data_IF_544817304606
#
_entry.id   IF_544817304606
#
_cell.length_a   1.000
_cell.length_b   1.000
_cell.length_c   1.000
_cell.angle_alpha   90.00
_cell.angle_beta   90.00
_cell.angle_gamma   90.00
#
_symmetry.space_group_name_H-M   'P 1'
#
loop_
_entity.id
_entity.type
_entity.pdbx_description
1 polymer ?
#
# COMPACT_ATOMS: atom_id res chain seq x y z
N UNK A 1 -2.53 -43.22 46.67
CA UNK A 1 -2.59 -43.19 44.92
C UNK A 1 -3.44 -42.08 44.48
N UNK A 2 -2.40 -41.44 44.04
CA UNK A 2 -3.63 -40.30 44.14
C UNK A 2 -3.57 -40.04 41.92
N UNK A 3 -5.00 -39.97 41.66
CA UNK A 3 -5.04 -39.98 40.25
C UNK A 3 -5.60 -38.67 40.24
N UNK A 4 -4.17 -38.21 39.43
CA UNK A 4 -4.49 -36.81 38.94
C UNK A 4 -5.00 -36.84 37.40
N UNK A 5 -6.43 -36.12 37.61
CA UNK A 5 -7.06 -36.25 36.17
C UNK A 5 -7.12 -35.05 35.06
N UNK A 6 -6.35 -35.39 34.34
CA UNK A 6 -5.91 -34.25 32.89
C UNK A 6 -6.85 -34.01 32.73
N UNK A 7 -7.01 -32.48 32.43
CA UNK A 7 -8.13 -31.82 32.22
C UNK A 7 -7.80 -31.76 30.41
N UNK A 8 -9.24 -32.51 30.29
CA UNK A 8 -9.98 -33.02 29.04
C UNK A 8 -9.95 -31.32 28.11
N UNK A 9 -8.87 -31.20 27.17
CA UNK A 9 -9.34 -30.06 26.54
C UNK A 9 -10.49 -30.30 25.53
N UNK A 10 -11.45 -29.59 25.84
CA UNK A 10 -12.51 -29.33 24.98
C UNK A 10 -12.42 -28.60 23.66
N UNK A 11 -12.55 -28.94 22.35
CA UNK A 11 -12.89 -28.68 21.09
C UNK A 11 -13.44 -27.14 21.34
N UNK A 12 -14.51 -26.57 21.70
CA UNK A 12 -15.17 -25.37 21.86
C UNK A 12 -13.79 -24.69 22.65
N UNK A 13 -13.23 -24.53 23.42
CA UNK A 13 -11.65 -24.05 24.10
C UNK A 13 -10.66 -23.20 22.77
N UNK A 14 -10.26 -24.55 22.42
CA UNK A 14 -9.40 -24.37 21.59
C UNK A 14 -10.24 -23.16 19.83
N UNK A 15 -11.27 -23.16 19.49
CA UNK A 15 -12.39 -22.39 18.55
C UNK A 15 -12.23 -21.21 19.36
N UNK A 16 -12.71 -20.66 20.50
CA UNK A 16 -12.77 -19.36 21.19
C UNK A 16 -11.30 -18.59 21.29
N UNK A 17 -10.36 -19.50 21.79
CA UNK A 17 -9.04 -18.77 21.73
C UNK A 17 -8.58 -18.90 20.66
N UNK A 18 -8.57 -19.46 19.11
CA UNK A 18 -8.32 -19.23 17.92
C UNK A 18 -8.89 -17.97 17.47
N UNK A 19 -10.45 -17.81 17.81
CA UNK A 19 -10.90 -16.22 16.82
C UNK A 19 -10.61 -15.36 17.62
N UNK A 20 -10.59 -15.42 19.38
CA UNK A 20 -10.08 -14.17 20.34
C UNK A 20 -8.38 -13.99 19.19
N UNK A 21 -7.76 -14.87 18.94
CA UNK A 21 -5.95 -14.39 18.55
C UNK A 21 -6.28 -13.93 16.96
N UNK A 22 -7.22 -14.52 16.47
CA UNK A 22 -7.47 -13.69 14.78
C UNK A 22 -7.58 -12.43 14.85
N UNK A 23 -8.49 -12.31 16.14
CA UNK A 23 -8.89 -10.31 15.98
C UNK A 23 -8.25 -9.79 16.55
N UNK A 24 -7.02 -10.36 17.44
CA UNK A 24 -6.00 -9.47 17.84
C UNK A 24 -5.26 -9.44 16.40
N UNK A 25 -4.51 -10.47 15.55
CA UNK A 25 -4.14 -10.08 14.78
C UNK A 25 -4.58 -8.38 13.88
N UNK A 26 -5.82 -8.99 13.40
CA UNK A 26 -6.07 -8.30 12.23
C UNK A 26 -6.54 -6.71 12.98
N UNK A 27 -6.15 -6.32 14.17
CA UNK A 27 -6.26 -5.05 14.85
C UNK A 27 -5.02 -4.64 14.75
N UNK A 28 -4.15 -5.49 14.85
CA UNK A 28 -2.93 -5.06 14.72
C UNK A 28 -1.86 -4.60 13.31
N UNK A 29 -2.28 -5.23 12.24
CA UNK A 29 -2.57 -5.47 11.12
C UNK A 29 -3.05 -4.07 10.81
N UNK A 30 -3.93 -3.55 11.22
CA UNK A 30 -4.92 -2.86 10.18
C UNK A 30 -4.26 -1.14 11.30
N UNK A 31 -3.55 -1.25 12.83
CA UNK A 31 -2.85 -0.77 13.55
C UNK A 31 -1.23 0.10 12.84
N UNK A 32 -1.03 -1.04 12.47
CA UNK A 32 0.39 -0.52 11.40
C UNK A 32 -0.25 -0.31 10.12
N UNK A 33 -1.22 -0.70 9.29
CA UNK A 33 -1.72 0.15 8.34
C UNK A 33 -1.81 2.00 8.02
N UNK A 34 -1.86 1.87 9.74
CA UNK A 34 -2.52 3.19 9.93
C UNK A 34 -1.20 4.25 10.44
N UNK A 35 -0.09 3.23 10.03
CA UNK A 35 1.40 3.93 10.23
C UNK A 35 1.34 4.24 11.61
N UNK A 36 0.78 3.38 12.50
CA UNK A 36 1.13 3.82 14.04
C UNK A 36 2.65 3.08 14.21
N UNK A 37 3.42 3.02 15.29
CA UNK A 37 4.86 2.70 15.42
C UNK A 37 4.11 1.35 16.35
N UNK A 38 4.97 0.04 15.59
CA UNK A 38 4.41 -0.62 15.76
C UNK A 38 5.99 -1.82 16.64
N UNK A 39 6.21 -1.91 17.17
CA UNK A 39 7.59 -2.11 17.89
C UNK A 39 8.30 -3.91 17.49
N UNK A 40 9.11 -4.32 17.16
CA UNK A 40 9.43 -5.73 17.23
C UNK A 40 9.06 -7.05 17.73
N UNK A 41 8.81 -6.63 18.46
CA UNK A 41 8.38 -7.54 19.54
C UNK A 41 6.52 -8.20 18.89
N UNK A 42 5.80 -7.00 19.04
CA UNK A 42 4.72 -7.12 18.31
C UNK A 42 4.28 -7.57 16.89
N UNK A 43 5.55 -7.11 16.39
CA UNK A 43 6.09 -7.60 14.66
C UNK A 43 5.65 -9.33 14.66
N UNK A 44 6.89 -9.21 15.52
CA UNK A 44 7.04 -10.96 15.44
C UNK A 44 5.56 -11.28 15.83
N UNK A 45 5.21 -11.25 16.84
CA UNK A 45 4.06 -11.97 17.66
C UNK A 45 2.72 -12.13 16.56
N UNK A 46 2.94 -11.36 15.84
CA UNK A 46 1.55 -10.76 14.82
C UNK A 46 2.41 -12.25 12.99
N UNK A 47 3.59 -12.05 12.98
CA UNK A 47 4.07 -12.92 12.06
C UNK A 47 3.63 -14.63 12.53
N UNK A 48 4.23 -14.65 14.34
CA UNK A 48 4.12 -15.78 14.73
C UNK A 48 2.55 -16.52 14.61
N UNK A 49 1.64 -15.66 14.96
CA UNK A 49 0.07 -16.05 14.64
C UNK A 49 -0.48 -16.52 13.54
N UNK A 50 0.19 -15.51 12.62
CA UNK A 50 -0.04 -15.96 10.74
C UNK A 50 0.58 -17.11 10.61
N UNK A 51 1.65 -17.63 11.00
CA UNK A 51 2.60 -18.77 11.07
C UNK A 51 1.34 -20.26 11.37
N UNK A 52 1.08 -19.98 12.20
CA UNK A 52 0.48 -21.25 13.05
C UNK A 52 -0.89 -21.30 12.76
N UNK A 53 -1.69 -20.54 11.19
CA UNK A 53 -2.88 -20.07 11.04
C UNK A 53 -2.91 -21.53 10.12
N UNK A 54 -4.01 -22.38 9.89
CA UNK A 54 -4.41 -22.88 9.22
C UNK A 54 -4.59 -22.74 7.25
N UNK A 55 -4.42 -23.27 6.08
CA UNK A 55 -4.48 -22.78 5.27
C UNK A 55 -5.60 -21.84 4.62
N UNK A 56 -6.73 -22.39 5.28
CA UNK A 56 -7.97 -21.40 4.93
C UNK A 56 -7.89 -19.83 5.65
N UNK A 57 -7.22 -19.87 7.15
CA UNK A 57 -7.30 -18.74 7.58
C UNK A 57 -6.20 -17.53 7.42
N UNK A 58 -4.88 -18.05 7.13
CA UNK A 58 -4.09 -17.02 6.14
C UNK A 58 -4.62 -16.25 4.90
N UNK A 59 -5.54 -17.65 3.30
CA UNK A 59 -6.66 -16.98 2.71
C UNK A 59 -7.26 -15.72 3.40
N UNK A 60 -7.85 -16.23 4.33
CA UNK A 60 -8.58 -15.26 4.96
C UNK A 60 -8.09 -13.70 5.20
N UNK A 61 -6.98 -13.92 5.52
CA UNK A 61 -6.00 -12.60 6.02
C UNK A 61 -5.75 -12.02 4.70
N UNK A 62 -5.17 -12.48 3.28
CA UNK A 62 -4.61 -12.26 2.44
C UNK A 62 -6.07 -11.81 1.78
N UNK A 63 -7.19 -12.55 1.54
CA UNK A 63 -8.14 -11.40 1.34
C UNK A 63 -8.87 -10.27 2.33
N UNK A 64 -8.78 -10.52 3.25
CA UNK A 64 -9.01 -8.86 4.12
C UNK A 64 -8.10 -7.97 4.08
N UNK A 65 -6.69 -7.99 3.73
CA UNK A 65 -6.02 -7.63 3.54
C UNK A 65 -5.93 -6.34 2.21
N UNK A 66 -6.20 -7.02 1.26
CA UNK A 66 -6.22 -6.84 -0.04
C UNK A 66 -7.35 -5.84 -0.23
N UNK A 67 -8.83 -6.28 -0.07
CA UNK A 67 -9.60 -6.05 -0.29
C UNK A 67 -10.24 -5.20 0.91
N UNK A 68 -10.22 -4.98 1.89
CA UNK A 68 -10.71 -4.44 3.05
C UNK A 68 -9.70 -3.35 3.71
N UNK A 69 -8.78 -4.24 4.58
CA UNK A 69 -7.88 -3.43 5.39
C UNK A 69 -7.03 -2.51 4.83
N UNK A 70 -6.18 -3.25 3.92
CA UNK A 70 -5.01 -1.94 2.95
C UNK A 70 -5.95 -0.69 2.22
N UNK A 71 -7.08 -0.68 1.53
CA UNK A 71 -7.63 0.47 0.81
C UNK A 71 -8.12 1.31 1.56
N UNK A 72 -8.36 0.97 2.93
CA UNK A 72 -9.29 1.75 3.60
C UNK A 72 -8.44 2.21 4.75
N UNK A 73 -7.30 2.07 4.79
CA UNK A 73 -6.06 2.70 5.54
C UNK A 73 -5.38 3.58 4.41
N UNK A 74 -5.23 3.39 3.46
CA UNK A 74 -4.79 4.34 2.64
C UNK A 74 -5.24 5.49 2.47
N UNK A 75 -6.76 5.35 2.25
CA UNK A 75 -7.87 6.42 2.16
C UNK A 75 -7.71 7.59 3.83
N UNK A 76 -7.53 6.74 4.64
CA UNK A 76 -7.71 7.16 6.07
C UNK A 76 -6.63 7.80 6.53
N UNK A 77 -5.42 7.23 5.97
CA UNK A 77 -4.63 8.15 6.32
C UNK A 77 -3.69 9.71 5.24
N UNK A 78 -4.29 9.19 3.93
CA UNK A 78 -4.55 10.55 3.30
C UNK A 78 -5.61 11.63 3.83
N UNK A 79 -6.58 11.43 4.35
CA UNK A 79 -7.81 11.91 5.52
C UNK A 79 -6.99 12.90 6.30
N UNK A 80 -6.33 12.42 7.22
CA UNK A 80 -5.94 12.66 8.20
C UNK A 80 -4.93 13.05 7.58
N UNK A 81 -3.57 13.22 6.99
CA UNK A 81 -2.56 14.13 6.46
C UNK A 81 -3.41 15.39 5.87
N UNK A 82 -4.62 15.73 4.90
CA UNK A 82 -5.22 16.49 4.44
C UNK A 82 -6.23 17.35 5.27
N UNK A 83 -6.40 16.42 6.61
CA UNK A 83 -7.55 17.03 7.25
C UNK A 83 -9.02 17.56 6.64
N UNK A 84 -9.09 16.17 5.71
CA UNK A 84 -10.14 16.43 4.82
C UNK A 84 -11.06 15.30 5.22
N UNK A 85 -12.64 14.79 4.34
CA UNK A 85 -13.21 14.01 4.21
C UNK A 85 -12.47 13.24 2.77
N UNK A 86 -12.73 11.93 2.36
CA UNK A 86 -12.90 11.16 1.14
C UNK A 86 -13.35 11.95 0.42
N UNK A 87 -14.72 12.27 0.23
CA UNK A 87 -15.15 13.21 -0.80
C UNK A 87 -14.75 14.33 -1.30
N UNK A 88 -13.61 14.58 -0.80
CA UNK A 88 -12.87 16.44 -1.49
C UNK A 88 -11.97 15.63 -1.57
N UNK A 89 -11.65 14.29 -1.77
CA UNK A 89 -9.24 14.20 -2.30
C UNK A 89 -9.23 15.06 -3.57
N UNK A 90 -10.53 15.32 -4.57
CA UNK A 90 -10.29 15.81 -5.14
C UNK A 90 -10.09 17.29 -5.84
N UNK A 91 -9.96 17.92 -4.80
CA UNK A 91 -10.19 19.26 -4.42
C UNK A 91 -9.24 19.55 -3.37
N UNK A 92 -8.52 18.65 -2.69
CA UNK A 92 -7.64 18.70 -1.61
C UNK A 92 -5.90 19.51 -1.89
N UNK A 93 -5.64 19.04 -3.17
CA UNK A 93 -3.99 19.08 -3.69
C UNK A 93 -4.12 20.90 -4.00
N UNK A 94 -3.33 21.53 -3.33
CA UNK A 94 -2.79 23.06 -4.07
C UNK A 94 -1.18 23.09 -4.46
N UNK A 95 -0.71 24.21 -4.89
CA UNK A 95 0.22 24.66 -4.98
C UNK A 95 0.83 24.45 -3.53
N UNK A 96 0.04 25.07 -2.24
CA UNK A 96 1.00 24.97 -0.94
C UNK A 96 1.08 23.93 -0.20
N UNK A 97 0.22 23.00 -0.58
CA UNK A 97 0.22 21.77 0.14
C UNK A 97 0.43 20.74 -0.33
N UNK A 98 1.37 20.93 -1.61
CA UNK A 98 2.00 19.25 -2.02
C UNK A 98 2.71 18.61 -0.75
N UNK A 99 3.76 18.89 -0.44
CA UNK A 99 4.55 18.47 0.68
C UNK A 99 3.69 17.49 1.31
N UNK A 100 2.82 17.59 1.46
CA UNK A 100 1.60 17.31 2.41
C UNK A 100 1.47 15.78 2.28
N UNK A 101 1.51 15.78 0.33
CA UNK A 101 1.24 14.41 -0.49
C UNK A 101 2.85 13.71 -0.59
N UNK A 102 3.70 13.98 -0.24
CA UNK A 102 5.31 13.73 -0.55
C UNK A 102 5.68 13.34 0.93
N UNK A 103 5.19 13.85 2.03
CA UNK A 103 5.04 13.57 3.05
C UNK A 103 4.57 11.92 3.96
N UNK A 104 3.15 11.50 3.32
CA UNK A 104 2.45 10.69 3.34
C UNK A 104 3.06 9.51 2.29
N UNK A 105 3.55 9.88 1.00
CA UNK A 105 4.36 8.61 0.54
C UNK A 105 5.97 8.22 1.04
N UNK A 106 6.31 9.20 1.74
CA UNK A 106 7.99 8.74 2.50
C UNK A 106 7.10 8.31 3.53
N UNK A 107 6.01 8.49 4.42
CA UNK A 107 5.91 7.58 5.60
C UNK A 107 5.02 6.11 5.02
N UNK A 108 4.15 6.16 3.74
CA UNK A 108 4.28 4.89 3.19
C UNK A 108 5.07 4.16 3.15
N UNK A 109 6.15 4.17 2.48
CA UNK A 109 7.49 3.86 2.07
C UNK A 109 8.67 3.34 2.95
N UNK A 110 8.94 4.36 3.86
CA UNK A 110 9.51 3.74 5.19
C UNK A 110 9.30 3.71 6.11
N UNK A 111 7.76 3.77 7.03
CA UNK A 111 7.21 3.20 7.76
C UNK A 111 6.15 1.96 7.62
N UNK A 112 4.97 1.95 7.32
CA UNK A 112 4.14 1.18 6.66
C UNK A 112 4.57 -0.22 5.96
N UNK A 113 4.75 0.35 4.52
CA UNK A 113 5.38 -0.95 4.11
C UNK A 113 6.28 -2.21 4.88
N UNK A 114 7.49 -1.28 5.23
CA UNK A 114 8.18 -2.67 5.79
C UNK A 114 7.87 -2.98 7.17
N UNK A 115 7.15 -2.12 7.97
CA UNK A 115 6.30 -2.96 9.05
C UNK A 115 5.28 -3.53 8.63
N UNK A 116 4.27 -3.72 7.36
CA UNK A 116 3.88 -4.45 7.17
C UNK A 116 3.98 -5.80 6.67
N UNK A 117 5.12 -5.72 5.68
CA UNK A 117 6.08 -6.79 5.11
C UNK A 117 6.72 -7.39 6.46
N UNK A 118 7.63 -7.52 7.23
CA UNK A 118 7.99 -8.02 8.51
C UNK A 118 6.82 -8.71 9.26
N UNK A 119 5.02 -8.42 9.21
CA UNK A 119 4.00 -8.90 10.04
C UNK A 119 3.68 -10.20 9.12
N UNK A 120 3.41 -9.59 7.77
CA UNK A 120 3.17 -10.75 7.31
C UNK A 120 3.60 -11.62 6.20
N UNK A 121 5.31 -11.52 6.66
CA UNK A 121 6.19 -12.25 5.76
C UNK A 121 5.45 -14.07 5.39
N UNK A 122 4.80 -14.42 6.84
CA UNK A 122 4.72 -15.99 6.84
C UNK A 122 3.66 -15.95 5.37
N UNK A 123 2.70 -15.18 5.01
CA UNK A 123 1.92 -15.21 3.73
C UNK A 123 2.78 -15.35 2.50
N UNK A 124 4.11 -14.23 2.50
CA UNK A 124 4.67 -14.93 1.24
C UNK A 124 5.11 -16.04 1.26
N UNK A 125 5.27 -16.95 2.37
CA UNK A 125 6.13 -18.21 2.29
C UNK A 125 4.49 -19.03 1.75
N UNK A 126 3.75 -18.51 2.13
CA UNK A 126 2.59 -19.70 2.06
C UNK A 126 2.17 -19.60 0.68
N UNK A 127 2.03 -18.21 -0.03
CA UNK A 127 1.89 -17.92 -1.20
C UNK A 127 3.01 -17.04 -1.87
N UNK A 128 3.92 -17.49 -2.69
CA UNK A 128 4.72 -16.59 -3.62
C UNK A 128 4.62 -15.63 -4.30
N UNK A 129 2.88 -15.64 -4.86
CA UNK A 129 2.65 -14.75 -5.84
C UNK A 129 1.89 -13.34 -4.40
N UNK A 130 1.80 -13.62 -3.14
CA UNK A 130 1.13 -12.48 -2.67
C UNK A 130 2.33 -11.50 -2.51
N UNK A 131 2.10 -9.92 -2.79
CA UNK A 131 3.71 -9.28 -2.35
C UNK A 131 2.29 -8.11 -1.68
N UNK A 132 2.43 -8.05 -0.71
CA UNK A 132 1.40 -6.68 0.20
C UNK A 132 2.34 -5.24 0.13
N UNK A 133 3.54 -5.44 -0.63
CA UNK A 133 3.72 -3.96 -0.85
C UNK A 133 3.33 -3.65 -2.15
N UNK A 134 3.54 -4.53 -3.26
CA UNK A 134 2.32 -4.13 -4.25
C UNK A 134 0.94 -4.00 -4.15
N UNK A 135 0.55 -4.52 -3.32
CA UNK A 135 -1.04 -4.39 -2.61
C UNK A 135 -1.21 -3.01 -2.24
N UNK A 136 -0.11 -2.70 -1.20
CA UNK A 136 -0.17 -1.20 -0.44
C UNK A 136 0.00 0.00 -1.61
N UNK A 137 0.79 -0.04 -2.60
CA UNK A 137 1.23 0.56 -3.92
C UNK A 137 0.33 0.73 -4.55
N UNK A 138 -0.63 -0.18 -5.19
CA UNK A 138 -1.56 -0.52 -5.90
C UNK A 138 -2.61 0.82 -5.28
N UNK A 139 -2.81 0.09 -3.99
CA UNK A 139 -4.35 0.89 -3.17
C UNK A 139 -4.01 1.97 -3.16
N UNK A 140 -2.46 2.68 -2.73
CA UNK A 140 -2.47 4.00 -2.98
C UNK A 140 -2.53 4.75 -4.37
N UNK A 141 -2.10 4.41 -5.46
CA UNK A 141 -2.58 4.47 -6.70
C UNK A 141 -3.85 4.86 -6.83
N UNK A 142 -4.63 3.86 -6.64
CA UNK A 142 -6.20 3.72 -6.80
C UNK A 142 -7.28 4.60 -6.31
N UNK A 143 -6.97 4.72 -4.87
CA UNK A 143 -7.72 5.09 -4.16
C UNK A 143 -7.04 6.37 -3.57
N UNK A 144 -5.54 7.08 -3.66
CA UNK A 144 -5.44 8.32 -3.48
C UNK A 144 -4.88 9.28 -4.36
N UNK A 145 -3.62 8.82 -5.35
CA UNK A 145 -3.00 9.54 -5.95
C UNK A 145 -4.21 9.79 -7.47
N UNK A 146 -4.94 8.78 -8.02
CA UNK A 146 -5.67 9.20 -8.79
C UNK A 146 -6.92 10.13 -8.44
N UNK A 147 -7.45 10.17 -6.90
CA UNK A 147 -8.16 11.16 -7.10
C UNK A 147 -7.56 12.40 -6.64
N UNK A 148 -6.45 12.36 -5.80
CA UNK A 148 -5.99 13.92 -5.19
C UNK A 148 -5.35 14.35 -6.41
N UNK A 149 -5.05 13.48 -7.60
CA UNK A 149 -4.30 14.04 -8.19
C UNK A 149 -5.58 14.82 -9.74
N UNK A 150 -6.48 14.21 -9.66
CA UNK A 150 -7.52 14.59 -10.00
C UNK A 150 -8.11 15.64 -11.12
N UNK A 151 -8.20 16.91 -10.49
CA UNK A 151 -8.34 18.37 -10.80
C UNK A 151 -7.06 18.98 -10.41
N UNK A 152 -5.98 18.62 -10.55
CA UNK A 152 -4.40 19.40 -10.58
C UNK A 152 -4.31 19.65 -12.04
N UNK A 153 -4.45 21.19 -12.05
CA UNK A 153 -3.97 21.56 -13.59
C UNK A 153 -3.16 22.33 -13.44
N UNK A 154 -2.32 22.53 -12.33
CA UNK A 154 -0.54 23.13 -12.67
C UNK A 154 0.56 21.93 -11.89
N UNK A 155 1.69 22.25 -12.83
CA UNK A 155 2.43 21.45 -13.07
C UNK A 155 3.23 20.80 -11.47
N UNK A 156 3.36 19.90 -11.25
CA UNK A 156 4.27 19.52 -10.21
C UNK A 156 5.01 18.56 -10.45
N UNK A 157 6.57 19.15 -10.74
CA UNK A 157 7.75 18.61 -10.75
C UNK A 157 8.37 17.62 -10.07
N UNK A 158 7.87 18.63 -8.87
CA UNK A 158 8.76 17.84 -7.31
C UNK A 158 7.89 16.73 -6.97
N UNK A 159 6.75 15.81 -7.83
CA UNK A 159 5.95 14.88 -7.46
C UNK A 159 6.40 13.71 -8.25
N UNK A 160 7.70 13.80 -9.19
CA UNK A 160 7.99 12.95 -10.56
C UNK A 160 8.41 11.24 -9.43
N UNK A 161 9.53 11.62 -8.92
CA UNK A 161 9.96 10.45 -8.14
C UNK A 161 8.90 9.81 -7.58
N UNK A 162 7.99 10.34 -6.96
CA UNK A 162 6.49 9.33 -6.15
C UNK A 162 5.91 8.86 -7.36
N UNK A 163 5.33 9.29 -8.44
CA UNK A 163 4.54 9.18 -9.60
C UNK A 163 5.40 8.11 -10.25
N UNK A 164 6.30 8.49 -10.71
CA UNK A 164 7.38 7.24 -11.98
C UNK A 164 7.23 6.21 -10.47
N UNK A 165 7.98 6.25 -9.15
CA UNK A 165 8.22 4.98 -8.01
C UNK A 165 6.78 3.92 -8.28
N UNK A 166 5.58 4.95 -7.83
CA UNK A 166 4.14 4.08 -7.87
C UNK A 166 3.87 3.42 -9.28
N UNK A 167 3.86 4.26 -10.20
CA UNK A 167 3.81 3.83 -11.87
C UNK A 167 4.39 2.49 -12.12
N UNK A 168 5.63 1.86 -11.80
CA UNK A 168 6.56 1.11 -12.28
C UNK A 168 6.41 0.54 -10.92
N UNK A 169 6.33 0.19 -10.04
CA UNK A 169 5.78 -0.45 -9.21
C UNK A 169 4.42 -1.38 -8.94
N UNK A 170 3.58 -1.02 -9.60
CA UNK A 170 2.10 -1.29 -9.98
C UNK A 170 1.56 -1.60 -11.19
N UNK A 171 2.24 -1.48 -12.25
CA UNK A 171 1.86 -1.78 -13.78
C UNK A 171 1.11 -3.16 -13.99
N UNK A 172 0.21 -2.53 -14.28
CA UNK A 172 -0.76 -3.91 -14.87
C UNK A 172 -1.87 -3.72 -15.42
N UNK A 173 -2.72 -4.20 -16.34
CA UNK A 173 -3.64 -4.32 -17.39
C UNK A 173 -4.50 -3.77 -16.84
N UNK A 174 -4.83 -3.09 -15.50
CA UNK A 174 -5.99 -2.37 -14.82
C UNK A 174 -6.41 -1.09 -16.19
N UNK A 175 -7.87 -0.78 -15.87
CA UNK A 175 -8.09 0.64 -16.14
C UNK A 175 -7.78 1.80 -15.35
N UNK A 176 -7.65 1.59 -13.92
CA UNK A 176 -7.43 2.33 -12.77
C UNK A 176 -5.39 2.98 -12.92
N UNK A 177 -4.95 1.94 -13.66
CA UNK A 177 -3.59 2.16 -13.80
C UNK A 177 -3.59 2.77 -15.17
N UNK A 178 -4.30 2.46 -16.44
CA UNK A 178 -4.07 3.47 -17.39
C UNK A 178 -4.51 4.77 -16.91
N UNK A 179 -5.57 5.31 -16.24
CA UNK A 179 -6.07 6.51 -15.53
C UNK A 179 -4.84 7.16 -15.13
N UNK A 180 -4.18 6.52 -13.88
CA UNK A 180 -3.70 7.10 -12.95
C UNK A 180 -2.17 7.66 -14.14
N UNK A 181 -1.59 6.71 -15.33
CA UNK A 181 -1.11 7.56 -16.07
C UNK A 181 -1.20 8.42 -16.84
N UNK A 182 -2.30 8.22 -17.33
CA UNK A 182 -3.08 9.70 -17.97
C UNK A 182 -2.89 10.91 -17.08
N UNK A 183 -3.27 11.03 -15.60
CA UNK A 183 -3.10 12.26 -15.08
C UNK A 183 -2.03 12.37 -14.32
N UNK A 184 -1.01 11.71 -14.50
CA UNK A 184 0.13 11.85 -13.64
C UNK A 184 1.32 12.60 -15.47
N UNK A 185 0.80 11.71 -16.26
CA UNK A 185 1.17 12.91 -17.41
C UNK A 185 1.35 14.46 -17.91
N UNK A 186 -0.22 14.34 -17.27
CA UNK A 186 -0.84 16.39 -17.08
C UNK A 186 0.11 16.92 -15.88
N UNK A 187 0.19 16.02 -15.05
CA UNK A 187 0.73 16.50 -13.18
C UNK A 187 2.15 17.03 -13.82
N UNK A 188 3.29 16.19 -14.76
CA UNK A 188 4.39 16.52 -14.86
C UNK A 188 5.26 16.71 -16.28
N UNK A 189 3.84 17.63 -16.67
CA UNK A 189 4.44 18.42 -17.97
C UNK A 189 4.60 17.83 -19.22
N UNK A 190 4.10 16.28 -19.34
CA UNK A 190 4.87 15.14 -20.32
C UNK A 190 4.03 15.80 -21.67
N UNK A 191 2.84 16.24 -21.54
CA UNK A 191 2.25 16.44 -22.49
C UNK A 191 2.13 17.49 -23.78
N UNK A 192 3.66 18.92 -22.97
CA UNK A 192 3.37 19.56 -24.09
C UNK A 192 4.72 19.04 -25.41
N UNK A 193 4.53 18.64 -26.12
CA UNK A 193 5.32 18.54 -27.06
C UNK A 193 5.82 19.59 -27.97
N UNK A 194 7.24 20.04 -27.58
CA UNK A 194 8.07 20.65 -28.51
C UNK A 194 9.11 19.24 -29.34
N UNK A 195 9.11 19.11 -30.24
CA UNK A 195 9.80 18.30 -31.41
C UNK A 195 11.00 19.69 -31.14
N UNK A 196 12.02 18.73 -31.09
CA UNK A 196 13.46 19.56 -31.30
C UNK A 196 14.23 18.07 -31.28
N UNK A 197 14.55 17.40 -32.63
CA UNK A 197 15.71 17.00 -33.06
C UNK A 197 16.74 17.84 -32.92
N UNK A 198 18.01 16.90 -31.69
CA UNK A 198 19.34 16.63 -32.89
C UNK A 198 19.90 16.15 -32.11
N UNK A 199 20.90 14.98 -31.81
CA UNK A 199 22.52 14.75 -31.99
C UNK A 199 22.63 14.49 -30.46
N UNK A 200 23.44 13.15 -29.68
CA UNK A 200 23.92 11.93 -29.91
C UNK A 200 24.99 12.10 -28.63
N UNK A 201 24.50 11.06 -28.10
CA UNK A 201 25.47 10.02 -27.13
C UNK A 201 25.78 10.85 -25.68
N UNK A 202 25.85 11.03 -24.68
CA UNK A 202 26.06 10.83 -23.38
C UNK A 202 25.19 10.90 -22.52
N UNK A 203 23.60 9.93 -21.97
CA UNK A 203 22.91 10.66 -20.72
C UNK A 203 22.34 8.63 -21.00
N UNK A 204 22.91 8.42 -20.28
CA UNK A 204 22.25 6.59 -19.91
C UNK A 204 21.62 7.36 -18.17
N UNK A 205 20.56 7.00 -18.22
CA UNK A 205 19.62 7.46 -16.72
C UNK A 205 19.07 8.65 -16.72
N UNK A 206 17.92 9.24 -17.03
CA UNK A 206 16.95 9.87 -16.04
C UNK A 206 15.72 10.70 -17.00
N UNK A 207 15.15 9.79 -18.54
CA UNK A 207 14.34 10.17 -18.69
C UNK A 207 12.93 9.20 -18.77
N UNK A 208 11.91 9.55 -17.43
CA UNK A 208 10.71 8.64 -16.49
C UNK A 208 10.04 9.60 -18.31
N UNK A 209 10.23 8.51 -19.59
CA UNK A 209 8.89 8.36 -20.13
C UNK A 209 7.98 7.49 -20.03
N UNK A 210 6.60 7.93 -19.56
CA UNK A 210 5.72 7.01 -19.08
C UNK A 210 5.43 6.41 -20.48
N UNK A 211 5.33 6.85 -21.48
CA UNK A 211 5.34 6.52 -22.83
C UNK A 211 5.80 5.09 -23.03
N UNK A 212 7.17 5.08 -22.56
CA UNK A 212 8.17 4.10 -22.53
C UNK A 212 7.91 2.75 -22.00
N UNK A 213 6.88 3.19 -21.05
CA UNK A 213 6.58 1.83 -19.86
C UNK A 213 5.07 1.31 -20.26
N UNK A 214 4.12 1.77 -21.08
CA UNK A 214 3.22 1.08 -22.07
C UNK A 214 3.50 -0.04 -22.75
N UNK A 215 5.05 -0.17 -23.48
CA UNK A 215 5.36 -1.26 -24.08
C UNK A 215 5.72 -2.28 -23.41
N UNK A 216 5.75 -2.76 -22.22
CA UNK A 216 6.06 -4.16 -21.59
C UNK A 216 4.76 -4.96 -21.05
#
# INVERSE_FOLDING_TARGET
MFIVSAPLHHPASMILVNNKQRCSCQIQLVTALQGADVDATTRHLVAMCITEMEHTQKKSIMEFLTQIAIPAAMENNACKVFECATTKFDKVLDEDNVTLLTALWRRTLTEIVPTIQAMVYPLKSFDPLFDVRREILKSFRDRVLTRILHDVHFEVPKLRPMICSVSFATADQSTEFERFNEIADRVLGTNNGNETEDNDDMAKVSHCSLKSLRLR
#
